data_IF_034856904775
#
_entry.id   IF_034856904775
#
_cell.length_a   1.000
_cell.length_b   1.000
_cell.length_c   1.000
_cell.angle_alpha   90.00
_cell.angle_beta   90.00
_cell.angle_gamma   90.00
#
_symmetry.space_group_name_H-M   'P 1'
#
loop_
_entity.id
_entity.type
_entity.pdbx_description
1 polymer ?
#
# COMPACT_ATOMS: atom_id res chain seq x y z
N UNK A 1 -11.47 -12.67 34.38
CA UNK A 1 -12.14 -11.48 34.31
C UNK A 1 -12.35 -10.44 33.21
N UNK A 2 -13.33 -10.87 32.39
CA UNK A 2 -13.90 -10.13 30.98
C UNK A 2 -13.02 -10.14 29.97
N UNK A 3 -13.01 -11.16 29.25
CA UNK A 3 -12.39 -10.03 27.67
C UNK A 3 -13.03 -9.17 27.24
N UNK A 4 -12.71 -8.16 26.35
CA UNK A 4 -13.65 -7.16 25.67
C UNK A 4 -13.92 -7.80 23.95
N UNK A 5 -15.46 -7.59 23.98
CA UNK A 5 -15.71 -8.21 22.61
C UNK A 5 -15.81 -7.52 21.57
N UNK A 6 -15.32 -7.92 20.05
CA UNK A 6 -15.61 -7.25 18.56
C UNK A 6 -16.92 -6.48 19.25
N UNK A 7 -16.15 -5.17 18.67
CA UNK A 7 -17.43 -4.14 18.21
C UNK A 7 -19.06 -4.71 16.87
N UNK A 8 -19.79 -5.18 17.90
CA UNK A 8 -20.98 -5.29 17.48
C UNK A 8 -22.01 -4.24 16.52
N UNK A 9 -21.98 -4.24 15.24
CA UNK A 9 -22.76 -3.46 14.47
C UNK A 9 -24.18 -3.84 14.69
N UNK A 10 -25.76 -3.04 14.64
CA UNK A 10 -26.54 -3.82 14.55
C UNK A 10 -27.00 -3.29 13.44
N UNK A 11 -27.25 -4.94 13.27
CA UNK A 11 -27.94 -5.16 11.81
C UNK A 11 -29.29 -4.37 11.61
N UNK A 12 -29.79 -3.53 10.36
CA UNK A 12 -30.58 -2.98 10.29
C UNK A 12 -31.38 -3.49 9.13
N UNK A 13 -32.36 -3.90 9.34
CA UNK A 13 -33.17 -4.18 7.71
C UNK A 13 -33.47 -3.22 6.72
N UNK A 14 -32.70 -3.75 5.64
CA UNK A 14 -32.98 -3.06 4.75
C UNK A 14 -34.41 -2.48 4.52
N UNK A 15 -34.00 -1.52 3.93
CA UNK A 15 -35.48 0.11 3.93
C UNK A 15 -35.55 0.67 2.52
N UNK A 16 -36.58 0.75 1.87
CA UNK A 16 -36.70 1.65 0.54
C UNK A 16 -36.04 2.66 0.32
N UNK A 17 -35.04 2.94 -0.57
CA UNK A 17 -34.08 3.94 -0.52
C UNK A 17 -34.25 4.87 -1.58
N UNK A 18 -35.47 5.85 -0.83
CA UNK A 18 -35.35 7.08 -2.15
C UNK A 18 -34.01 8.05 -2.42
N UNK A 19 -32.64 7.32 -2.96
CA UNK A 19 -31.79 8.52 -3.18
C UNK A 19 -31.74 9.34 -3.69
N UNK A 20 -32.74 9.78 -4.92
CA UNK A 20 -32.53 11.27 -5.28
C UNK A 20 -33.30 12.25 -4.08
N UNK A 21 -34.11 11.55 -3.28
CA UNK A 21 -34.36 12.55 -2.24
C UNK A 21 -33.33 12.61 -1.32
N UNK A 22 -32.72 11.50 -0.48
CA UNK A 22 -31.29 11.66 0.21
C UNK A 22 -30.86 12.95 -0.50
N UNK A 23 -30.08 12.43 -1.66
CA UNK A 23 -28.76 13.26 -2.41
C UNK A 23 -29.35 15.06 -2.56
N UNK A 24 -30.65 14.93 -2.63
CA UNK A 24 -31.55 16.89 -2.49
C UNK A 24 -31.72 17.01 -1.27
N UNK A 25 -31.71 16.69 -0.31
CA UNK A 25 -31.75 16.55 1.11
C UNK A 25 -30.51 17.38 1.68
N UNK A 26 -29.53 16.39 1.55
CA UNK A 26 -28.29 16.54 1.02
C UNK A 26 -26.98 17.88 0.25
N UNK A 27 -27.62 18.16 -0.65
CA UNK A 27 -27.36 19.34 -1.28
C UNK A 27 -27.89 20.65 -0.68
N UNK A 28 -29.42 20.58 -0.14
CA UNK A 28 -30.36 21.94 0.02
C UNK A 28 -29.76 22.04 1.72
N UNK A 29 -29.43 20.84 2.37
CA UNK A 29 -28.86 21.36 3.61
C UNK A 29 -27.09 21.97 4.18
N UNK A 30 -26.86 21.97 2.65
CA UNK A 30 -25.29 22.29 3.15
C UNK A 30 -23.90 20.86 4.08
N UNK A 31 -24.42 20.03 3.91
CA UNK A 31 -24.23 18.98 4.44
C UNK A 31 -22.84 18.83 4.61
N UNK A 32 -21.57 18.90 5.24
CA UNK A 32 -20.15 18.40 5.23
C UNK A 32 -19.79 17.04 6.04
N UNK A 33 -19.52 16.17 5.82
CA UNK A 33 -19.41 14.57 5.90
C UNK A 33 -19.07 13.77 5.12
N UNK A 34 -19.44 12.53 5.16
CA UNK A 34 -19.69 11.01 4.15
C UNK A 34 -20.98 10.78 4.67
N UNK A 35 -21.51 10.39 3.56
CA UNK A 35 -22.87 9.52 3.55
C UNK A 35 -22.40 8.52 3.00
N UNK A 36 -22.71 7.55 3.51
CA UNK A 36 -22.39 6.20 3.07
C UNK A 36 -23.94 5.40 2.88
N UNK A 37 -23.73 4.91 2.11
CA UNK A 37 -24.95 4.01 1.10
C UNK A 37 -24.48 2.42 1.37
N UNK A 38 -25.00 1.38 1.97
CA UNK A 38 -24.93 -0.22 1.85
C UNK A 38 -26.33 -0.27 0.86
N UNK A 39 -25.80 -1.40 0.40
CA UNK A 39 -26.87 -2.66 -0.23
C UNK A 39 -26.74 -4.06 1.24
N UNK A 40 -26.73 -5.26 -0.26
CA UNK A 40 -26.80 -6.16 0.60
C UNK A 40 -25.02 -7.06 0.77
N UNK A 41 -24.62 -6.40 -0.18
CA UNK A 41 -23.08 -6.91 -0.91
C UNK A 41 -22.19 -5.45 -0.59
N UNK A 42 -22.42 -4.51 -0.94
CA UNK A 42 -21.79 -3.24 -1.43
C UNK A 42 -22.05 -2.29 -0.40
N UNK A 43 -20.68 -1.39 -0.79
CA UNK A 43 -20.98 -0.41 0.09
C UNK A 43 -20.40 1.17 -0.80
N UNK A 44 -21.14 1.96 -0.62
CA UNK A 44 -20.70 3.62 -1.30
C UNK A 44 -20.18 4.47 -0.57
N UNK A 45 -19.51 5.39 -0.67
CA UNK A 45 -18.98 6.59 -0.01
C UNK A 45 -19.26 7.96 -0.54
N UNK A 46 -19.80 8.63 -0.69
CA UNK A 46 -19.89 9.83 -0.88
C UNK A 46 -19.93 11.32 0.19
N UNK A 47 -18.35 11.72 -0.33
CA UNK A 47 -17.68 12.49 0.51
C UNK A 47 -17.85 14.51 0.08
N UNK A 48 -18.36 15.02 0.76
CA UNK A 48 -19.72 16.42 0.62
C UNK A 48 -19.04 17.11 1.49
N UNK A 49 -19.19 17.98 0.97
CA UNK A 49 -18.23 19.25 1.44
C UNK A 49 -19.47 20.65 1.34
N UNK A 50 -20.31 21.28 2.73
CA UNK A 50 -21.09 22.61 2.22
C UNK A 50 -22.37 22.06 0.86
N UNK A 51 -22.37 20.72 1.28
CA UNK A 51 -23.76 19.70 0.20
C UNK A 51 -22.78 20.17 -1.65
N UNK A 52 -21.63 20.10 -1.67
CA UNK A 52 -21.17 19.51 -2.89
C UNK A 52 -20.17 18.53 -2.99
N UNK A 53 -20.16 17.46 -3.89
CA UNK A 53 -19.42 16.39 -4.03
C UNK A 53 -17.98 16.86 -4.37
N UNK A 54 -17.17 16.30 -3.11
CA UNK A 54 -15.79 16.55 -3.11
C UNK A 54 -15.19 14.79 -4.01
N UNK A 55 -15.66 13.39 -3.21
CA UNK A 55 -15.39 12.36 -3.76
C UNK A 55 -16.37 11.68 -4.03
N UNK A 56 -16.72 10.34 -4.41
CA UNK A 56 -17.46 9.03 -4.15
C UNK A 56 -16.53 8.18 -4.74
N UNK A 57 -16.94 6.95 -4.10
CA UNK A 57 -15.67 5.67 -4.44
C UNK A 57 -16.60 4.65 -3.96
N UNK A 58 -17.15 3.67 -4.34
CA UNK A 58 -17.41 2.11 -3.94
C UNK A 58 -16.73 0.63 -3.48
N UNK A 59 -16.84 0.05 -2.87
CA UNK A 59 -16.53 -1.75 -2.53
C UNK A 59 -16.12 -2.25 -4.24
N UNK A 60 -17.18 -1.74 -5.65
CA UNK A 60 -16.87 -2.72 -6.03
C UNK A 60 -15.69 -2.30 -6.95
N UNK A 61 -14.56 -3.07 -6.95
CA UNK A 61 -13.39 -3.12 -7.73
C UNK A 61 -12.73 -1.33 -7.68
N UNK A 62 -12.82 -0.82 -6.99
CA UNK A 62 -12.28 0.53 -6.75
C UNK A 62 -11.15 0.75 -7.19
N UNK A 63 -10.05 0.02 -7.52
CA UNK A 63 -8.86 -0.24 -8.33
C UNK A 63 -8.79 -0.60 -9.64
N UNK A 64 -9.79 -1.60 -10.59
CA UNK A 64 -9.49 -1.58 -11.35
C UNK A 64 -10.02 -0.29 -12.12
N UNK A 65 -11.47 0.01 -11.80
CA UNK A 65 -11.63 1.46 -12.15
C UNK A 65 -11.18 2.92 -12.13
N UNK A 66 -9.86 2.86 -10.90
CA UNK A 66 -8.75 3.50 -11.20
C UNK A 66 -8.17 3.49 -12.46
N UNK A 67 -7.55 2.08 -11.88
CA UNK A 67 -6.26 1.97 -13.42
C UNK A 67 -7.29 1.74 -14.97
N UNK A 68 -8.61 1.79 -15.02
CA UNK A 68 -9.41 2.15 -16.18
C UNK A 68 -9.28 3.49 -16.29
N UNK A 69 -9.58 4.17 -15.75
CA UNK A 69 -9.29 5.90 -16.10
C UNK A 69 -8.23 6.66 -16.24
N UNK A 70 -7.13 5.83 -15.59
CA UNK A 70 -5.61 6.17 -15.68
C UNK A 70 -5.12 5.59 -16.65
N UNK A 71 -5.31 4.64 -16.93
CA UNK A 71 -5.08 4.07 -18.95
C UNK A 71 -6.04 5.33 -20.12
N UNK A 72 -7.18 5.55 -19.72
CA UNK A 72 -7.82 6.29 -20.44
C UNK A 72 -6.78 8.18 -20.38
N UNK A 73 -6.56 8.07 -19.17
CA UNK A 73 -5.77 9.69 -19.40
C UNK A 73 -4.24 9.34 -19.68
N UNK A 74 -3.75 8.43 -19.93
CA UNK A 74 -2.40 8.32 -20.31
C UNK A 74 -2.53 8.28 -22.03
N UNK A 75 -3.38 8.09 -22.21
CA UNK A 75 -3.14 8.76 -23.93
C UNK A 75 -3.22 10.10 -24.01
N UNK A 76 -3.55 10.72 -23.24
CA UNK A 76 -3.71 12.11 -23.03
C UNK A 76 -2.31 12.30 -22.43
N UNK A 77 -1.70 11.99 -20.95
CA UNK A 77 -0.83 12.93 -20.03
C UNK A 77 0.39 11.66 -20.66
N UNK A 78 1.28 11.71 -20.87
CA UNK A 78 2.33 10.63 -21.01
C UNK A 78 3.20 10.53 -19.56
N UNK A 79 3.01 11.42 -18.51
CA UNK A 79 3.64 11.04 -17.62
C UNK A 79 3.31 10.02 -16.90
N UNK A 80 2.31 9.46 -17.21
CA UNK A 80 1.34 8.30 -16.45
C UNK A 80 1.56 7.08 -17.51
N UNK A 81 3.03 7.13 -17.60
CA UNK A 81 3.13 5.84 -18.41
C UNK A 81 3.30 4.42 -17.73
N UNK A 82 3.28 3.14 -18.10
CA UNK A 82 2.85 1.83 -17.51
C UNK A 82 3.65 1.52 -16.76
N UNK A 83 5.08 2.16 -16.41
CA UNK A 83 5.37 1.67 -14.91
C UNK A 83 4.95 2.69 -13.72
N UNK A 84 4.41 3.37 -13.89
CA UNK A 84 3.46 4.57 -12.97
C UNK A 84 2.58 3.94 -12.21
N UNK A 85 1.75 3.35 -13.06
CA UNK A 85 0.62 2.78 -13.46
C UNK A 85 0.43 1.39 -12.54
N UNK A 86 1.47 0.31 -13.09
CA UNK A 86 2.39 -0.69 -12.19
C UNK A 86 2.72 -0.36 -10.80
N UNK A 87 3.20 0.93 -10.34
CA UNK A 87 3.85 1.05 -8.98
C UNK A 87 2.48 1.63 -7.98
N UNK A 88 1.58 2.47 -8.89
CA UNK A 88 0.50 3.15 -8.37
C UNK A 88 -0.25 1.21 -7.77
N UNK A 89 -1.15 0.28 -8.65
CA UNK A 89 -1.33 -0.97 -8.80
C UNK A 89 -0.86 -1.42 -7.23
N UNK A 90 0.71 -1.84 -7.22
CA UNK A 90 1.10 -2.42 -6.22
C UNK A 90 1.61 -1.30 -4.65
N UNK A 91 1.10 -0.07 -5.10
CA UNK A 91 1.50 0.54 -3.39
C UNK A 91 0.18 0.26 -2.92
N UNK A 92 -0.80 0.42 -3.60
CA UNK A 92 -2.55 0.62 -3.29
C UNK A 92 -3.09 -0.46 -3.46
N UNK A 93 -3.32 -1.71 -3.89
CA UNK A 93 -4.25 -2.12 -4.26
C UNK A 93 -4.69 -3.34 -3.12
N UNK A 94 -3.23 -3.76 -2.70
CA UNK A 94 -3.33 -4.52 -1.44
C UNK A 94 -3.49 -4.29 -0.10
N UNK A 95 -3.66 -2.56 -0.23
CA UNK A 95 -4.18 -1.94 1.15
C UNK A 95 -5.65 -1.82 0.96
N UNK A 96 -6.35 -2.32 0.16
CA UNK A 96 -7.95 -2.72 -0.16
C UNK A 96 -7.83 -3.77 0.03
N UNK A 97 -7.49 -4.83 -0.52
CA UNK A 97 -7.37 -6.34 0.01
C UNK A 97 -7.98 -7.33 1.28
N UNK A 98 -6.68 -6.18 2.27
CA UNK A 98 -6.56 -6.18 3.59
C UNK A 98 -7.35 -5.30 4.28
N UNK A 99 -8.41 -4.75 4.18
CA UNK A 99 -9.01 -3.91 4.66
C UNK A 99 -9.27 -2.80 5.57
N UNK A 100 -7.51 -2.47 5.15
CA UNK A 100 -7.00 -1.09 6.33
C UNK A 100 -7.56 -0.06 5.34
N UNK A 101 -7.72 0.27 4.17
CA UNK A 101 -8.02 1.37 3.47
C UNK A 101 -9.62 1.77 2.94
N UNK A 102 -10.41 2.64 3.46
CA UNK A 102 -11.59 2.88 2.81
C UNK A 102 -11.33 4.13 1.91
N UNK A 103 -9.80 4.86 1.33
CA UNK A 103 -9.71 5.50 0.74
C UNK A 103 -8.67 5.41 -0.49
N UNK A 104 -8.08 4.15 -0.50
CA UNK A 104 -6.93 3.83 -1.33
C UNK A 104 -6.71 4.33 -2.57
N UNK A 105 -8.10 4.51 -3.29
CA UNK A 105 -8.00 5.20 -4.91
C UNK A 105 -7.97 6.66 -4.69
N UNK A 106 -8.45 6.99 -3.68
CA UNK A 106 -8.37 8.75 -3.60
C UNK A 106 -7.03 8.80 -3.20
N UNK A 107 -6.35 7.83 -1.99
CA UNK A 107 -4.89 7.93 -1.84
C UNK A 107 -3.80 8.01 -2.83
N UNK A 108 -4.37 7.16 -3.41
CA UNK A 108 -3.42 6.71 -4.54
C UNK A 108 -3.59 7.86 -6.03
N UNK A 109 -4.70 9.00 -5.52
CA UNK A 109 -4.95 10.26 -6.70
C UNK A 109 -3.95 11.34 -5.99
N UNK A 110 -4.16 11.04 -4.31
CA UNK A 110 -3.42 12.53 -4.14
C UNK A 110 -1.65 12.20 -4.24
N UNK A 111 -1.34 11.01 -3.84
CA UNK A 111 0.43 10.81 -4.15
C UNK A 111 0.53 10.84 -5.63
N UNK A 112 -0.40 10.50 -6.63
CA UNK A 112 -0.13 11.03 -8.28
C UNK A 112 0.13 12.65 -8.48
N UNK A 113 -0.42 13.36 -7.84
CA UNK A 113 -0.68 14.66 -7.64
C UNK A 113 0.98 15.10 -6.77
N UNK A 114 1.19 14.76 -5.67
CA UNK A 114 2.63 15.00 -4.98
C UNK A 114 3.81 14.49 -5.42
N UNK A 115 3.79 13.68 -6.37
CA UNK A 115 4.95 12.95 -7.26
C UNK A 115 5.01 13.43 -8.55
N UNK A 116 4.13 14.54 -8.62
CA UNK A 116 3.80 15.53 -9.88
C UNK A 116 3.86 14.67 -11.60
N UNK A 117 3.28 13.53 -11.06
CA UNK A 117 2.72 12.38 -12.66
C UNK A 117 1.45 12.84 -13.25
N UNK A 118 0.43 14.05 -12.06
CA UNK A 118 -0.80 14.56 -12.52
C UNK A 118 -0.90 15.97 -11.97
N UNK A 119 -1.41 17.14 -12.50
CA UNK A 119 -1.29 18.43 -12.41
C UNK A 119 -2.79 18.14 -11.45
N UNK A 120 -2.76 18.98 -10.53
CA UNK A 120 -4.31 19.38 -9.89
C UNK A 120 -5.74 19.19 -10.54
N UNK A 121 -5.40 20.05 -11.76
CA UNK A 121 -7.02 19.52 -12.62
C UNK A 121 -6.96 18.31 -13.27
N UNK A 122 -5.40 17.49 -13.81
CA UNK A 122 -6.25 16.21 -13.98
C UNK A 122 -6.59 15.06 -13.43
N UNK A 123 -6.02 15.74 -11.56
CA UNK A 123 -6.84 14.95 -10.54
C UNK A 123 -8.14 15.49 -10.52
N UNK A 124 -8.37 16.64 -10.63
CA UNK A 124 -10.02 17.07 -10.72
C UNK A 124 -11.06 16.87 -11.72
N UNK A 125 -10.44 16.74 -12.85
CA UNK A 125 -11.06 15.92 -13.64
C UNK A 125 -11.09 13.71 -13.62
N UNK A 126 -9.97 13.13 -13.05
CA UNK A 126 -9.74 11.67 -12.55
C UNK A 126 -11.13 11.51 -11.69
N UNK A 127 -11.05 12.08 -10.35
CA UNK A 127 -11.77 12.41 -9.23
C UNK A 127 -13.80 12.49 -9.90
N UNK A 128 -13.83 13.53 -10.82
CA UNK A 128 -14.77 13.56 -11.25
C UNK A 128 -15.44 12.35 -12.13
N UNK A 129 -14.69 12.01 -13.01
CA UNK A 129 -15.23 10.62 -13.74
C UNK A 129 -15.05 9.76 -12.97
N UNK A 130 -14.46 9.31 -11.47
CA UNK A 130 -14.66 7.95 -10.60
C UNK A 130 -15.97 8.64 -10.31
N UNK A 131 -16.11 9.88 -9.54
CA UNK A 131 -17.49 10.08 -8.88
C UNK A 131 -18.47 9.88 -9.68
N UNK A 132 -18.68 10.36 -10.88
CA UNK A 132 -19.73 10.25 -11.63
C UNK A 132 -19.71 8.37 -11.62
N UNK A 133 -19.28 7.37 -12.15
CA UNK A 133 -19.26 6.06 -12.49
C UNK A 133 -19.80 5.31 -10.60
N UNK A 134 -19.19 6.10 -10.04
CA UNK A 134 -19.75 5.76 -8.13
C UNK A 134 -21.06 6.00 -8.15
N UNK A 135 -21.20 7.03 -8.86
CA UNK A 135 -22.85 7.99 -9.09
C UNK A 135 -23.85 6.20 -10.12
N UNK A 136 -23.51 6.23 -10.98
CA UNK A 136 -24.16 5.51 -12.05
C UNK A 136 -24.25 4.20 -11.44
N UNK A 137 -23.24 3.44 -10.79
CA UNK A 137 -23.88 2.45 -9.54
C UNK A 137 -24.87 2.49 -8.30
N UNK A 138 -24.96 3.89 -7.88
CA UNK A 138 -25.70 3.61 -6.52
C UNK A 138 -27.23 4.44 -7.54
N UNK A 139 -27.56 5.17 -8.02
CA UNK A 139 -28.69 5.34 -8.53
C UNK A 139 -29.56 4.70 -8.85
N UNK A 140 -29.18 3.42 -9.60
CA UNK A 140 -30.65 2.13 -9.61
C UNK A 140 -30.73 1.24 -8.27
N UNK A 141 -29.89 1.71 -7.11
CA UNK A 141 -30.44 0.92 -6.05
C UNK A 141 -32.05 1.85 -5.49
N UNK A 142 -33.44 0.28 -4.91
CA UNK A 142 -34.01 0.28 -4.70
C UNK A 142 -34.11 0.59 -2.96
N UNK A 143 -33.07 -0.41 -2.67
CA UNK A 143 -33.26 -1.09 -1.10
C UNK A 143 -32.00 -0.81 -0.71
N UNK A 144 -31.98 -0.79 0.54
CA UNK A 144 -30.89 -0.51 1.84
C UNK A 144 -30.36 0.04 2.55
N UNK A 145 -29.18 0.43 3.35
CA UNK A 145 -29.41 1.53 4.43
C UNK A 145 -28.54 2.46 4.05
N UNK A 146 -28.44 4.07 4.91
CA UNK A 146 -28.12 5.29 4.50
C UNK A 146 -27.12 5.68 6.16
N UNK A 147 -26.13 6.24 6.66
CA UNK A 147 -25.65 6.40 7.33
C UNK A 147 -24.97 7.81 7.10
N UNK A 148 -25.25 9.13 7.72
CA UNK A 148 -24.37 10.22 7.70
C UNK A 148 -23.07 10.61 8.79
N UNK A 149 -21.96 10.22 8.66
CA UNK A 149 -20.78 10.06 9.33
C UNK A 149 -20.07 11.36 9.07
N UNK A 150 -20.39 12.37 10.16
CA UNK A 150 -19.38 13.33 10.89
C UNK A 150 -17.89 12.61 11.15
N UNK A 151 -17.30 13.98 9.66
CA UNK A 151 -16.05 13.97 9.99
C UNK A 151 -15.56 12.38 9.61
N UNK A 152 -15.18 12.39 8.07
CA UNK A 152 -14.51 11.63 6.84
C UNK A 152 -13.03 11.91 6.85
N UNK A 153 -11.77 10.95 7.04
CA UNK A 153 -10.76 11.02 6.81
C UNK A 153 -9.87 12.54 5.60
N UNK A 154 -11.05 12.00 4.85
CA UNK A 154 -11.12 13.56 3.34
C UNK A 154 -10.56 14.70 4.14
N UNK A 155 -11.07 15.12 5.55
CA UNK A 155 -11.08 16.46 6.40
C UNK A 155 -9.04 17.04 6.32
N UNK A 156 -8.50 16.03 6.45
CA UNK A 156 -6.47 16.31 5.83
C UNK A 156 -6.46 16.15 4.69
N UNK A 157 -7.26 15.60 3.68
CA UNK A 157 -6.50 15.49 2.51
C UNK A 157 -6.71 16.71 1.39
N UNK A 158 -5.89 16.98 0.56
CA UNK A 158 -6.07 17.75 -0.32
C UNK A 158 -7.44 17.81 -1.62
N UNK A 159 -8.08 18.79 -1.59
CA UNK A 159 -9.36 18.68 -2.00
C UNK A 159 -9.27 19.02 -4.13
N UNK A 160 -9.79 18.68 -5.09
CA UNK A 160 -9.17 18.19 -6.47
C UNK A 160 -10.34 19.52 -7.07
N UNK A 161 -11.83 18.98 -6.40
CA UNK A 161 -12.92 19.48 -7.16
C UNK A 161 -13.73 19.36 -6.30
N UNK A 162 -15.01 20.51 -6.44
CA UNK A 162 -16.47 20.47 -5.45
C UNK A 162 -17.88 20.39 -6.98
N UNK A 163 -18.02 19.44 -7.12
CA UNK A 163 -18.95 18.91 -8.08
C UNK A 163 -19.83 18.98 -6.80
N UNK A 164 -21.38 19.28 -8.34
CA UNK A 164 -22.78 19.75 -8.29
C UNK A 164 -23.45 18.44 -7.87
N UNK A 165 -23.83 18.08 -7.18
CA UNK A 165 -24.68 16.96 -7.26
C UNK A 165 -25.89 16.54 -8.30
N UNK A 166 -26.26 17.96 -8.20
CA UNK A 166 -27.63 18.11 -9.45
C UNK A 166 -27.52 17.52 -10.97
N UNK A 167 -26.13 18.38 -11.35
CA UNK A 167 -25.77 18.63 -12.39
C UNK A 167 -24.91 16.35 -12.77
N UNK A 168 -24.36 16.09 -11.63
CA UNK A 168 -23.84 14.59 -11.66
C UNK A 168 -25.12 13.81 -12.23
N UNK A 169 -26.17 13.96 -10.99
CA UNK A 169 -27.30 12.78 -11.25
C UNK A 169 -28.09 13.28 -12.97
N UNK A 170 -28.14 14.43 -13.08
CA UNK A 170 -28.85 14.19 -14.21
C UNK A 170 -28.03 14.17 -15.49
N UNK A 171 -26.65 14.26 -15.81
CA UNK A 171 -25.99 13.82 -16.82
C UNK A 171 -26.03 12.08 -16.28
N UNK A 172 -26.06 11.44 -15.15
CA UNK A 172 -26.20 10.13 -14.79
C UNK A 172 -27.55 9.42 -15.40
N UNK A 173 -28.64 10.22 -15.19
CA UNK A 173 -29.30 10.07 -15.85
C UNK A 173 -29.44 9.81 -17.19
N UNK A 174 -29.18 10.91 -18.00
CA UNK A 174 -29.11 11.09 -19.79
C UNK A 174 -28.60 10.27 -20.40
N UNK A 175 -27.02 9.87 -19.43
CA UNK A 175 -26.43 8.20 -20.33
C UNK A 175 -27.54 7.18 -19.96
N UNK A 176 -28.00 6.79 -18.86
CA UNK A 176 -28.41 5.70 -18.79
C UNK A 176 -29.79 5.71 -20.06
N UNK A 177 -30.33 6.50 -20.02
CA UNK A 177 -31.30 6.93 -21.13
C UNK A 177 -30.95 6.94 -22.94
N UNK A 178 -29.74 6.85 -22.80
CA UNK A 178 -29.08 6.51 -24.48
C UNK A 178 -28.26 5.23 -24.13
N UNK A 179 -28.16 4.45 -22.93
CA UNK A 179 -27.42 3.35 -23.31
C UNK A 179 -28.32 2.10 -22.36
N UNK A 180 -29.47 1.73 -22.58
CA UNK A 180 -29.90 0.16 -21.99
C UNK A 180 -29.36 -0.42 -22.12
N UNK A 181 -29.45 -1.28 -21.35
CA UNK A 181 -28.37 -2.12 -21.39
C UNK A 181 -28.75 -3.39 -22.66
N UNK A 182 -27.11 -3.97 -22.75
CA UNK A 182 -27.11 -5.02 -23.86
C UNK A 182 -27.91 -6.42 -23.49
N UNK A 183 -29.16 -6.75 -23.94
CA UNK A 183 -29.14 -8.08 -23.95
C UNK A 183 -28.55 -9.33 -22.81
N UNK A 184 -29.14 -10.37 -21.84
CA UNK A 184 -28.39 -11.51 -22.04
C UNK A 184 -28.38 -12.28 -23.28
N UNK A 185 -27.41 -12.58 -23.66
CA UNK A 185 -27.51 -13.50 -24.76
C UNK A 185 -28.12 -15.22 -24.40
N UNK A 186 -28.70 -15.56 -24.90
CA UNK A 186 -29.27 -16.84 -24.96
C UNK A 186 -28.15 -17.46 -25.77
N UNK A 187 -28.12 -18.80 -25.32
CA UNK A 187 -28.02 -20.38 -26.29
C UNK A 187 -26.47 -20.80 -26.50
N UNK A 188 -25.75 -21.50 -25.90
CA UNK A 188 -25.24 -22.26 -26.18
C UNK A 188 -25.09 -23.79 -24.70
N UNK A 189 -25.71 -24.99 -25.05
CA UNK A 189 -25.17 -25.91 -24.21
C UNK A 189 -24.66 -26.80 -25.20
N UNK A 190 -24.56 -28.05 -24.70
CA UNK A 190 -23.14 -28.15 -24.77
C UNK A 190 -22.40 -29.55 -25.69
N UNK A 191 -20.97 -29.25 -25.74
CA UNK A 191 -20.27 -30.57 -26.32
C UNK A 191 -18.75 -31.24 -25.83
N UNK A 192 -19.23 -32.59 -26.01
CA UNK A 192 -18.61 -33.66 -25.44
C UNK A 192 -17.29 -33.33 -25.49
N UNK A 193 -16.53 -34.16 -24.59
CA UNK A 193 -14.96 -34.49 -24.95
C UNK A 193 -14.98 -35.59 -26.02
N UNK A 194 -13.74 -35.34 -27.13
CA UNK A 194 -13.09 -36.21 -27.42
C UNK A 194 -11.50 -35.75 -27.76
N UNK A 195 -10.39 -36.21 -27.55
CA UNK A 195 -9.46 -35.61 -27.83
C UNK A 195 -8.42 -35.71 -29.18
N UNK A 196 -7.56 -34.26 -29.17
CA UNK A 196 -6.44 -34.71 -30.34
C UNK A 196 -5.38 -34.12 -29.79
N UNK A 197 -4.47 -34.70 -29.52
CA UNK A 197 -2.93 -34.50 -29.34
C UNK A 197 -2.64 -33.90 -30.26
N UNK A 198 -1.51 -32.57 -29.77
CA UNK A 198 -0.64 -32.04 -30.44
C UNK A 198 0.61 -31.38 -29.65
N UNK A 199 1.36 -32.14 -29.31
CA UNK A 199 2.81 -31.49 -28.99
C UNK A 199 3.59 -31.09 -30.30
N UNK A 200 4.23 -29.93 -29.79
CA UNK A 200 5.55 -29.36 -30.15
C UNK A 200 6.52 -28.26 -30.19
N UNK A 201 7.77 -28.39 -29.93
CA UNK A 201 8.68 -28.91 -29.44
C UNK A 201 9.80 -28.12 -28.64
N UNK A 202 10.40 -28.39 -27.41
CA UNK A 202 11.20 -28.20 -27.28
C UNK A 202 13.04 -28.63 -27.69
N UNK A 203 13.43 -27.63 -28.26
CA UNK A 203 14.92 -28.47 -28.72
C UNK A 203 15.82 -28.32 -27.78
N UNK A 204 16.58 -29.51 -27.94
CA UNK A 204 17.71 -29.93 -26.94
C UNK A 204 19.01 -29.18 -26.92
N UNK A 205 19.39 -28.61 -25.55
CA UNK A 205 20.97 -28.44 -25.87
C UNK A 205 22.15 -29.62 -26.26
N UNK A 206 22.80 -28.90 -26.79
CA UNK A 206 24.05 -30.43 -27.09
C UNK A 206 24.91 -30.22 -26.29
N UNK A 207 25.28 -31.48 -25.32
CA UNK A 207 26.46 -32.05 -24.47
C UNK A 207 27.45 -31.73 -26.18
N UNK A 208 28.61 -31.99 -25.38
CA UNK A 208 29.92 -32.56 -25.94
C UNK A 208 30.87 -32.50 -24.38
N UNK A 209 31.95 -33.88 -24.72
CA UNK A 209 32.48 -33.84 -23.33
C UNK A 209 34.02 -34.13 -24.07
N UNK A 210 34.49 -33.96 -22.40
CA UNK A 210 36.24 -34.87 -22.05
C UNK A 210 37.04 -33.98 -23.01
N UNK A 211 38.31 -33.35 -22.32
CA UNK A 211 39.21 -33.82 -22.34
C UNK A 211 40.32 -32.68 -21.35
N UNK A 212 40.60 -33.14 -19.80
CA UNK A 212 41.86 -34.40 -19.29
C UNK A 212 43.03 -33.40 -19.62
N UNK A 213 43.32 -32.72 -18.16
CA UNK A 213 44.92 -33.14 -17.98
C UNK A 213 45.23 -32.48 -16.50
N UNK A 214 46.51 -33.17 -15.47
CA UNK A 214 46.56 -32.45 -14.15
C UNK A 214 48.14 -32.60 -14.59
N UNK A 215 49.31 -32.54 -13.31
CA UNK A 215 48.55 -31.52 -12.02
C UNK A 215 49.01 -30.06 -11.80
N UNK A 216 50.27 -29.88 -11.39
CA UNK A 216 50.85 -30.21 -10.38
C UNK A 216 50.87 -29.58 -8.95
N UNK A 217 51.54 -29.72 -7.96
CA UNK A 217 51.72 -29.28 -6.31
C UNK A 217 53.12 -28.87 -6.57
N UNK A 218 53.08 -27.47 -5.93
CA UNK A 218 54.42 -26.84 -4.61
C UNK A 218 53.99 -26.12 -3.72
N UNK A 219 54.54 -26.25 -2.56
CA UNK A 219 54.54 -24.80 -1.27
C UNK A 219 55.71 -24.00 -1.79
N UNK A 220 55.28 -22.81 -1.10
CA UNK A 220 56.60 -22.39 -0.63
C UNK A 220 56.50 -21.42 0.49
N UNK A 221 56.59 -21.70 1.94
CA UNK A 221 57.07 -20.65 2.80
C UNK A 221 57.10 -19.11 3.37
N UNK A 222 57.01 -18.44 4.24
CA UNK A 222 56.27 -17.26 5.15
C UNK A 222 57.63 -16.35 4.61
N UNK A 223 57.23 -14.76 5.10
CA UNK A 223 58.53 -13.64 5.52
C UNK A 223 57.67 -12.71 5.42
N UNK A 224 58.26 -11.55 6.87
CA UNK A 224 57.46 -10.27 7.57
C UNK A 224 58.27 -8.94 6.88
N UNK A 225 57.43 -7.79 6.62
CA UNK A 225 58.19 -6.72 7.19
C UNK A 225 57.61 -5.49 6.79
N UNK A 226 56.80 -4.88 7.37
CA UNK A 226 55.81 -3.46 6.69
C UNK A 226 56.74 -2.52 6.51
N UNK A 227 56.08 -1.46 5.91
CA UNK A 227 56.02 0.09 6.51
C UNK A 227 54.54 0.61 6.18
N UNK A 228 53.92 1.96 7.03
CA UNK A 228 52.77 2.21 7.01
C UNK A 228 52.26 3.22 5.95
N UNK A 229 51.03 3.52 5.62
CA UNK A 229 49.98 4.90 4.88
C UNK A 229 48.97 4.83 5.32
N UNK A 230 48.48 5.67 5.73
CA UNK A 230 47.10 6.60 6.24
C UNK A 230 45.42 5.22 6.05
N UNK A 231 45.55 5.57 7.38
CA UNK A 231 44.80 5.15 8.41
C UNK A 231 42.98 5.67 7.51
N UNK A 232 42.66 5.47 6.36
CA UNK A 232 40.89 5.49 6.02
C UNK A 232 40.16 4.83 7.28
N UNK A 233 38.91 5.51 7.87
CA UNK A 233 38.22 4.67 9.02
C UNK A 233 37.83 3.30 8.34
N UNK A 234 38.31 2.47 9.01
CA UNK A 234 37.99 1.04 8.44
C UNK A 234 36.82 0.76 8.25
N UNK A 235 36.31 0.75 6.47
CA UNK A 235 35.20 0.77 6.30
C UNK A 235 34.93 -1.23 6.99
N UNK A 236 33.69 -0.72 8.05
CA UNK A 236 33.16 -2.00 8.11
C UNK A 236 32.58 -2.90 7.60
N UNK A 237 33.17 -3.84 7.57
CA UNK A 237 33.38 -4.87 6.19
C UNK A 237 31.71 -5.86 6.19
N UNK A 238 30.91 -5.49 7.53
CA UNK A 238 29.55 -5.85 7.74
C UNK A 238 28.68 -5.37 8.60
N UNK A 239 27.49 -4.63 8.37
CA UNK A 239 26.89 -4.23 9.34
C UNK A 239 25.45 -4.96 9.89
N UNK A 240 25.52 -5.06 10.92
CA UNK A 240 24.69 -5.62 12.12
C UNK A 240 23.34 -4.97 11.67
N UNK A 241 22.26 -5.55 11.19
CA UNK A 241 20.68 -4.86 11.05
C UNK A 241 20.13 -5.56 12.09
N UNK A 242 19.51 -5.28 13.21
CA UNK A 242 18.25 -5.58 13.58
C UNK A 242 17.36 -5.70 13.58
N UNK A 243 16.25 -6.70 13.88
CA UNK A 243 15.03 -6.31 12.75
C UNK A 243 13.81 -6.96 13.75
N UNK A 244 13.48 -6.08 14.58
CA UNK A 244 12.24 -6.55 15.73
C UNK A 244 10.72 -6.38 14.71
N UNK A 245 10.15 -7.71 14.44
CA UNK A 245 8.85 -7.75 13.91
C UNK A 245 7.98 -9.45 14.15
N UNK A 246 7.25 -9.09 14.64
CA UNK A 246 6.14 -10.60 14.55
C UNK A 246 6.07 -11.15 13.93
N UNK A 247 5.97 -10.49 12.49
CA UNK A 247 5.60 -11.15 11.63
C UNK A 247 7.16 -12.64 11.12
N UNK A 248 7.19 -14.14 11.39
CA UNK A 248 8.41 -14.35 10.57
C UNK A 248 8.45 -14.39 9.73
N UNK A 249 7.25 -13.95 8.58
CA UNK A 249 7.27 -13.90 6.91
C UNK A 249 7.95 -12.79 7.11
N UNK A 250 7.68 -11.54 7.54
CA UNK A 250 8.46 -10.24 7.27
C UNK A 250 10.04 -10.36 7.89
N UNK A 251 10.45 -10.66 8.41
CA UNK A 251 11.55 -11.39 9.13
C UNK A 251 12.51 -12.03 8.17
N UNK A 252 12.12 -13.14 7.48
CA UNK A 252 12.28 -13.97 6.66
C UNK A 252 12.73 -13.33 5.23
N UNK A 253 11.89 -12.36 4.85
CA UNK A 253 12.05 -11.28 3.62
C UNK A 253 13.56 -9.88 3.47
N UNK A 254 13.42 -9.68 4.76
CA UNK A 254 14.29 -8.79 5.60
C UNK A 254 15.65 -9.52 5.26
N UNK A 255 15.64 -10.76 5.72
CA UNK A 255 17.28 -11.82 5.73
C UNK A 255 17.04 -12.24 4.33
N UNK A 256 16.46 -12.68 3.74
CA UNK A 256 16.89 -12.54 2.63
C UNK A 256 16.95 -11.39 1.62
N UNK A 257 16.71 -10.86 1.73
CA UNK A 257 16.66 -9.27 1.18
C UNK A 257 18.08 -8.51 1.06
N UNK A 258 18.83 -8.48 2.48
CA UNK A 258 20.32 -8.15 3.00
C UNK A 258 21.23 -9.34 2.46
N UNK A 259 21.87 -8.84 1.44
CA UNK A 259 22.99 -9.86 1.19
C UNK A 259 24.36 -9.94 2.54
N UNK A 260 24.24 -11.14 2.60
CA UNK A 260 24.94 -11.86 3.99
C UNK A 260 26.44 -11.30 3.82
N UNK A 261 27.15 -10.97 2.73
CA UNK A 261 28.44 -10.30 2.24
C UNK A 261 28.62 -8.91 3.04
N UNK A 262 27.70 -8.27 3.36
CA UNK A 262 27.80 -6.98 3.26
C UNK A 262 26.82 -6.77 4.78
N UNK A 263 25.77 -7.51 5.40
CA UNK A 263 24.93 -7.97 6.25
C UNK A 263 24.55 -8.91 7.22
N UNK A 264 24.85 -8.47 8.71
CA UNK A 264 24.55 -9.64 9.43
C UNK A 264 23.21 -9.32 9.76
N UNK A 265 22.14 -10.04 9.84
CA UNK A 265 20.51 -9.47 10.20
C UNK A 265 20.73 -10.33 11.51
N UNK A 266 20.29 -9.64 12.58
CA UNK A 266 19.69 -9.86 14.24
C UNK A 266 18.16 -10.15 14.17
N UNK A 267 17.43 -11.50 14.03
CA UNK A 267 16.13 -11.55 13.92
C UNK A 267 15.52 -11.40 15.14
N UNK A 268 14.49 -10.84 15.15
CA UNK A 268 13.68 -10.67 17.44
C UNK A 268 12.20 -10.60 16.88
N UNK A 269 11.64 -11.98 17.07
CA UNK A 269 10.45 -12.08 17.05
C UNK A 269 9.39 -11.55 18.18
N UNK A 270 10.58 -11.74 19.03
CA UNK A 270 9.66 -11.29 20.53
C UNK A 270 9.93 -9.56 21.47
N UNK A 271 9.21 -8.72 21.00
CA UNK A 271 9.34 -7.49 21.48
C UNK A 271 9.90 -7.49 22.67
N UNK A 272 9.56 -8.26 23.72
CA UNK A 272 10.06 -7.88 24.89
C UNK A 272 11.05 -8.02 25.32
N UNK A 273 11.73 -9.02 24.31
CA UNK A 273 13.28 -9.53 24.56
C UNK A 273 14.23 -8.31 23.51
N UNK A 274 13.58 -7.94 22.90
CA UNK A 274 14.17 -7.35 21.73
C UNK A 274 15.17 -5.80 22.03
N UNK A 275 14.85 -5.23 23.71
CA UNK A 275 16.01 -4.24 24.41
C UNK A 275 17.29 -5.24 24.97
N UNK A 276 17.03 -5.84 25.38
CA UNK A 276 18.28 -7.73 25.85
C UNK A 276 19.23 -7.82 24.66
N UNK A 277 18.48 -8.16 23.72
CA UNK A 277 18.94 -8.54 22.73
C UNK A 277 19.86 -7.49 21.46
N UNK A 278 19.44 -6.38 21.12
CA UNK A 278 19.71 -4.82 20.88
C UNK A 278 21.18 -4.50 21.59
N UNK A 279 21.12 -4.47 23.29
CA UNK A 279 22.63 -4.15 24.25
C UNK A 279 23.07 -5.31 23.97
N UNK A 280 23.01 -6.14 24.19
CA UNK A 280 23.65 -7.34 23.59
C UNK A 280 24.80 -7.13 22.39
N UNK A 281 23.94 -7.02 21.00
CA UNK A 281 24.94 -7.51 19.54
C UNK A 281 25.07 -6.04 19.61
N UNK A 282 24.55 -4.37 20.16
CA UNK A 282 24.95 -3.37 19.51
C UNK A 282 24.60 -3.30 18.02
N UNK A 283 23.92 -3.47 17.57
CA UNK A 283 23.88 -2.97 16.08
C UNK A 283 23.87 -1.66 15.46
N UNK A 284 24.19 -1.92 14.00
CA UNK A 284 24.75 -0.41 13.04
C UNK A 284 22.88 -0.16 13.01
N UNK A 285 22.12 -0.70 12.11
CA UNK A 285 20.70 -0.36 12.42
C UNK A 285 19.80 -0.87 12.39
N UNK A 286 18.81 -0.46 13.07
CA UNK A 286 17.50 -0.98 13.71
C UNK A 286 16.19 -0.83 12.97
N UNK A 287 15.74 -1.74 12.48
CA UNK A 287 14.34 -2.30 11.53
C UNK A 287 13.41 -2.27 12.62
N UNK A 288 12.20 -1.73 12.87
CA UNK A 288 11.34 -1.91 14.02
C UNK A 288 9.81 -1.73 13.80
N UNK A 289 8.83 -2.97 13.48
CA UNK A 289 7.50 -2.69 13.30
C UNK A 289 7.19 -1.85 14.01
N UNK A 290 5.98 -1.28 13.96
CA UNK A 290 5.43 -0.57 14.47
C UNK A 290 4.24 -1.04 15.18
N UNK A 291 3.09 -2.07 14.82
CA UNK A 291 2.34 -2.74 14.92
C UNK A 291 2.54 -4.69 15.66
N UNK A 292 2.88 -4.48 16.57
CA UNK A 292 3.41 -5.21 17.18
C UNK A 292 2.47 -5.98 18.32
N UNK A 293 2.03 -7.37 18.41
CA UNK A 293 1.25 -7.36 20.07
C UNK A 293 1.97 -7.00 21.24
N UNK A 294 1.46 -6.77 22.13
CA UNK A 294 1.77 -6.47 23.56
C UNK A 294 3.27 -5.56 23.66
N UNK A 295 3.59 -4.80 22.51
CA UNK A 295 3.96 -3.72 22.62
C UNK A 295 4.23 -3.14 21.60
N UNK A 296 3.98 -1.30 21.59
CA UNK A 296 4.56 -0.45 20.72
C UNK A 296 5.49 -0.39 20.34
N UNK A 297 5.67 -0.34 18.74
CA UNK A 297 6.99 0.07 18.52
C UNK A 297 7.84 1.88 18.71
N UNK A 298 6.58 2.51 18.67
CA UNK A 298 6.70 3.95 19.24
C UNK A 298 7.34 4.08 20.55
N UNK A 299 7.20 3.17 21.65
CA UNK A 299 7.33 3.06 23.07
C UNK A 299 8.47 2.59 23.02
N UNK A 300 9.16 1.61 22.17
CA UNK A 300 10.35 0.63 22.31
C UNK A 300 11.41 1.38 21.23
N UNK A 301 11.14 2.82 20.39
CA UNK A 301 12.00 3.47 19.74
C UNK A 301 11.85 4.52 20.81
N UNK A 302 11.15 5.08 21.41
CA UNK A 302 11.40 5.76 22.85
C UNK A 302 12.49 5.12 23.45
N UNK A 303 12.07 4.34 24.31
CA UNK A 303 12.86 3.62 25.03
C UNK A 303 14.29 3.37 24.25
N UNK A 304 15.11 2.78 23.73
CA UNK A 304 16.40 3.08 22.62
C UNK A 304 16.77 4.37 22.81
N UNK A 305 16.21 5.44 22.24
CA UNK A 305 16.56 6.61 21.83
C UNK A 305 17.04 7.29 23.63
N UNK A 306 16.69 7.19 24.44
CA UNK A 306 16.89 7.39 25.85
C UNK A 306 17.75 6.77 26.33
N UNK A 307 17.92 5.55 25.92
CA UNK A 307 19.54 4.76 25.65
C UNK A 307 21.12 5.42 25.30
N UNK A 308 21.80 5.71 26.18
CA UNK A 308 22.80 6.42 25.45
C UNK A 308 23.93 5.56 24.33
N UNK A 309 23.84 4.05 24.30
CA UNK A 309 23.83 3.38 23.60
C UNK A 309 23.60 3.56 21.56
N UNK A 310 22.26 4.16 22.18
CA UNK A 310 21.29 3.91 20.73
C UNK A 310 20.90 5.12 20.64
N UNK A 311 21.42 6.27 21.19
CA UNK A 311 20.88 7.71 21.08
C UNK A 311 20.85 8.01 19.25
N UNK A 312 22.31 7.92 18.76
CA UNK A 312 22.77 7.65 17.65
C UNK A 312 22.35 6.45 16.53
N UNK A 313 22.27 4.99 17.21
CA UNK A 313 21.74 4.37 16.05
C UNK A 313 20.59 4.41 15.50
N UNK A 314 20.74 4.55 13.91
CA UNK A 314 19.27 4.71 13.02
C UNK A 314 17.87 3.53 13.43
N UNK A 315 17.18 4.50 13.89
CA UNK A 315 16.11 3.42 13.50
C UNK A 315 14.75 3.50 12.85
N UNK A 316 14.97 2.79 11.98
CA UNK A 316 14.14 2.98 10.69
C UNK A 316 12.33 1.87 11.18
N UNK A 317 11.72 3.05 10.96
CA UNK A 317 10.01 2.17 11.54
C UNK A 317 9.46 1.55 10.72
N UNK A 318 9.30 0.18 10.42
CA UNK A 318 8.40 -0.79 9.69
C UNK A 318 7.14 -0.44 9.82
N UNK A 319 6.07 -0.46 9.12
CA UNK A 319 4.82 -0.25 9.27
C UNK A 319 4.25 -0.73 8.00
N UNK A 320 3.22 -1.06 7.98
CA UNK A 320 1.97 -1.63 7.17
C UNK A 320 0.77 -0.61 7.03
N UNK A 321 0.67 0.84 7.97
CA UNK A 321 0.16 1.74 8.00
C UNK A 321 1.18 2.95 8.37
N UNK A 322 0.31 3.91 7.27
CA UNK A 322 1.15 5.58 6.60
C UNK A 322 0.47 6.63 6.81
N UNK A 323 -0.47 6.31 7.56
CA UNK A 323 -1.27 7.32 8.05
C UNK A 323 -0.60 8.62 8.61
N UNK A 324 -1.04 9.92 8.08
CA UNK A 324 -0.27 11.44 8.71
C UNK A 324 0.40 11.65 10.45
N UNK A 325 -0.57 10.62 11.08
CA UNK A 325 -0.75 10.37 12.64
C UNK A 325 0.63 9.86 12.73
N UNK A 326 0.92 8.41 12.14
CA UNK A 326 2.00 7.71 12.78
C UNK A 326 3.38 8.57 12.00
N UNK A 327 3.41 9.53 11.20
CA UNK A 327 4.24 9.91 10.58
C UNK A 327 5.24 11.53 11.87
N UNK A 328 3.96 11.55 12.06
CA UNK A 328 3.89 12.49 13.18
C UNK A 328 4.55 11.98 15.01
N UNK A 329 4.21 11.08 15.23
CA UNK A 329 4.89 9.98 16.02
C UNK A 329 6.31 9.69 15.77
N UNK A 330 6.10 9.13 15.01
CA UNK A 330 7.62 9.07 14.38
C UNK A 330 8.73 10.04 14.70
N UNK A 331 8.43 11.43 14.41
CA UNK A 331 9.32 12.51 14.50
C UNK A 331 9.71 12.65 15.57
N UNK A 332 8.23 12.58 16.89
CA UNK A 332 8.53 12.66 18.45
C UNK A 332 9.38 11.60 19.11
N UNK A 333 9.01 10.71 18.47
CA UNK A 333 9.98 9.71 19.33
C UNK A 333 11.24 9.31 18.94
N UNK A 334 11.85 10.23 17.62
CA UNK A 334 13.09 10.30 17.15
C UNK A 334 13.50 9.12 16.24
N UNK A 335 12.36 8.20 15.62
CA UNK A 335 13.21 7.66 14.42
C UNK A 335 13.77 8.47 13.55
N UNK A 336 14.66 7.15 12.61
CA UNK A 336 15.63 8.03 11.83
C UNK A 336 14.76 8.00 10.40
N UNK A 337 14.14 7.36 10.38
CA UNK A 337 13.30 6.69 8.98
C UNK A 337 12.14 6.22 9.00
N UNK A 338 11.01 5.87 7.66
CA UNK A 338 10.23 5.45 7.59
C UNK A 338 10.04 4.22 6.39
N UNK A 339 9.92 2.79 6.54
CA UNK A 339 9.66 1.56 5.30
C UNK A 339 8.02 1.08 5.55
N UNK A 340 7.48 1.25 4.52
CA UNK A 340 6.42 0.58 4.43
C UNK A 340 6.38 -0.75 4.19
N UNK A 341 5.82 -1.52 5.08
CA UNK A 341 4.95 -2.59 4.49
C UNK A 341 3.91 -2.85 3.36
N UNK A 342 3.59 -3.59 2.30
CA UNK A 342 5.25 -4.12 1.65
C UNK A 342 6.08 -3.49 0.92
N UNK A 343 7.01 -4.02 1.19
CA UNK A 343 8.42 -3.64 0.77
C UNK A 343 9.28 -4.06 -0.24
N UNK A 344 10.24 -3.51 -1.09
CA UNK A 344 10.74 -4.70 -2.28
C UNK A 344 11.98 -4.62 -1.63
N UNK A 345 12.99 -5.18 -2.27
CA UNK A 345 14.27 -5.91 -2.02
C UNK A 345 15.18 -4.10 -2.60
N UNK A 346 14.96 -3.64 -3.18
CA UNK A 346 15.75 -2.06 -3.83
C UNK A 346 15.02 -0.93 -2.58
N UNK A 347 13.60 -1.34 -2.15
CA UNK A 347 13.54 -0.05 -0.75
C UNK A 347 14.08 -0.29 0.26
N UNK A 348 14.39 -1.31 0.69
CA UNK A 348 14.99 -1.82 1.47
C UNK A 348 16.00 -1.63 1.77
N UNK A 349 17.56 -1.51 0.70
CA UNK A 349 18.73 -1.27 0.76
C UNK A 349 18.86 -0.20 0.46
N UNK A 350 17.78 0.66 -0.45
CA UNK A 350 17.83 2.27 -0.11
C UNK A 350 18.08 3.10 0.63
N UNK A 351 17.09 2.61 1.64
CA UNK A 351 16.57 2.88 3.12
C UNK A 351 18.30 2.19 4.09
N UNK A 352 18.47 1.46 3.81
CA UNK A 352 19.58 0.74 5.04
C UNK A 352 20.95 1.64 4.50
N UNK A 353 21.26 1.81 3.23
CA UNK A 353 22.31 2.38 2.95
C UNK A 353 22.55 3.55 3.20
N UNK A 354 20.77 4.38 2.94
CA UNK A 354 21.08 5.79 3.50
C UNK A 354 21.18 6.34 4.95
N UNK A 355 21.35 5.18 5.67
CA UNK A 355 21.18 5.22 7.04
C UNK A 355 22.56 4.50 7.79
N UNK A 356 23.32 3.92 6.90
CA UNK A 356 24.22 3.15 7.58
C UNK A 356 25.91 4.00 6.66
N UNK A 357 25.74 5.04 5.62
CA UNK A 357 26.44 5.89 5.55
C UNK A 357 27.45 6.94 6.01
#
# INVERSE_FOLDING_TARGET
MRTSDMTSYPYRSPQELHLLSILAQVASRQTSGCLRVTDTTNVWLLYLERGQLVYASNSLDPFGRLDQHLRRLSATVPSLASPVRVQVRLLFEKSFELGVGQFSDYEAICWLVEQQYLTPEQAARLVGAIAQESLETLLPLQFGNYDLLTEGRLAHLPRFCHLELRSLVEACQVRRIRQPMSRPSKGAQPLSARGARFQRPIAPLPNSSAQNFKPPVTKVEAGEAGSPSSGLPLQKTTYTVACIDDSPTVLNAIEAFLDDNAFKVLRIENPVSALMQIIRNKPDLILLDVTMPNLDGYELCSLLRRHPLFKQTPIIMVTGNTGLIDRAKAKLVGSSGYLTKPFTQPDLLKIVFKHLQ
#
